data_IF_647742944476
#
_entry.id   IF_647742944476
#
_cell.length_a   1.000
_cell.length_b   1.000
_cell.length_c   1.000
_cell.angle_alpha   90.00
_cell.angle_beta   90.00
_cell.angle_gamma   90.00
#
_symmetry.space_group_name_H-M   'P 1'
#
loop_
_entity.id
_entity.type
_entity.pdbx_description
1 polymer ?
#
# COMPACT_ATOMS: atom_id res chain seq x y z
N UNK A 1 56.62 -14.50 16.24
CA UNK A 1 55.77 -15.03 15.14
C UNK A 1 54.46 -15.87 15.60
N UNK A 2 54.14 -16.04 17.08
CA UNK A 2 52.82 -16.73 17.79
C UNK A 2 51.79 -15.32 17.79
N UNK A 3 52.49 -14.01 18.16
CA UNK A 3 52.17 -12.69 18.13
C UNK A 3 51.01 -12.38 17.22
N UNK A 4 51.76 -12.48 15.91
CA UNK A 4 51.13 -12.27 14.24
C UNK A 4 50.11 -13.08 14.23
N UNK A 5 49.61 -14.38 14.31
CA UNK A 5 49.03 -15.42 14.84
C UNK A 5 47.61 -14.75 14.83
N UNK A 6 47.68 -14.61 16.52
CA UNK A 6 46.65 -13.89 17.47
C UNK A 6 46.08 -12.64 16.69
N UNK A 7 47.02 -11.71 16.00
CA UNK A 7 46.16 -10.72 15.22
C UNK A 7 45.38 -10.79 14.09
N UNK A 8 46.54 -11.85 12.97
CA UNK A 8 45.00 -12.41 12.30
C UNK A 8 43.94 -13.24 12.31
N UNK A 9 43.99 -13.80 13.67
CA UNK A 9 42.78 -14.69 14.37
C UNK A 9 41.46 -13.84 14.44
N UNK A 10 42.06 -12.61 15.35
CA UNK A 10 41.22 -11.75 15.66
C UNK A 10 40.57 -10.75 14.69
N UNK A 11 41.22 -10.75 13.63
CA UNK A 11 41.00 -10.12 12.38
C UNK A 11 39.71 -11.07 11.23
N UNK A 12 39.93 -12.13 11.71
CA UNK A 12 39.44 -12.97 10.37
C UNK A 12 38.04 -13.26 11.47
N UNK A 13 38.22 -13.09 13.07
CA UNK A 13 36.93 -13.31 13.47
C UNK A 13 35.57 -11.85 13.45
N UNK A 14 36.71 -10.57 13.31
CA UNK A 14 35.71 -9.71 13.41
C UNK A 14 34.96 -9.48 11.86
N UNK A 15 35.54 -9.99 11.07
CA UNK A 15 35.55 -10.31 9.18
C UNK A 15 34.32 -11.38 9.29
N UNK A 16 33.92 -11.76 9.73
CA UNK A 16 32.92 -13.22 9.71
C UNK A 16 31.76 -12.38 10.68
N UNK A 17 32.09 -11.55 11.81
CA UNK A 17 30.85 -10.86 12.38
C UNK A 17 30.38 -9.76 11.57
N UNK A 18 30.60 -9.33 10.28
CA UNK A 18 30.27 -8.69 9.32
C UNK A 18 29.30 -8.96 7.99
N UNK A 19 29.34 -10.81 8.49
CA UNK A 19 28.67 -10.93 7.39
C UNK A 19 27.22 -11.50 7.61
N UNK A 20 26.57 -10.52 8.88
CA UNK A 20 24.98 -10.83 8.71
C UNK A 20 24.26 -9.84 8.40
N UNK A 21 23.53 -9.62 7.35
CA UNK A 21 22.00 -9.65 7.51
C UNK A 21 21.60 -9.79 6.05
N UNK A 22 21.28 -10.84 5.08
CA UNK A 22 20.63 -11.29 4.34
C UNK A 22 19.40 -11.69 4.55
N UNK A 23 18.49 -9.91 4.81
CA UNK A 23 16.90 -10.29 5.01
C UNK A 23 16.34 -10.74 3.93
N UNK A 24 15.75 -11.97 3.31
CA UNK A 24 15.20 -12.31 1.97
C UNK A 24 13.91 -10.97 2.49
N UNK A 25 13.89 -10.16 1.51
CA UNK A 25 12.25 -9.44 1.36
C UNK A 25 11.51 -10.20 1.15
N UNK A 26 10.04 -10.63 1.97
CA UNK A 26 9.14 -11.24 1.28
C UNK A 26 8.58 -10.80 0.14
N UNK A 27 7.71 -11.71 -0.60
CA UNK A 27 7.56 -11.76 -1.47
C UNK A 27 6.33 -10.77 -1.99
N UNK A 28 6.66 -9.47 -2.89
CA UNK A 28 5.64 -8.61 -3.11
C UNK A 28 4.60 -9.30 -3.73
N UNK A 29 3.01 -9.23 -3.45
CA UNK A 29 1.80 -9.42 -3.86
C UNK A 29 1.62 -8.11 -5.03
N UNK A 30 1.65 -8.14 -6.40
CA UNK A 30 0.88 -7.42 -7.56
C UNK A 30 -0.50 -7.71 -7.28
N UNK A 31 -1.28 -6.65 -7.06
CA UNK A 31 -2.54 -6.48 -7.34
C UNK A 31 -3.06 -5.29 -8.80
N UNK A 32 -3.93 -5.93 -9.57
CA UNK A 32 -4.24 -5.44 -10.36
C UNK A 32 -5.49 -5.26 -10.67
N UNK A 33 -6.36 -4.18 -10.48
CA UNK A 33 -7.40 -3.58 -9.94
C UNK A 33 -8.27 -3.16 -11.29
N UNK A 34 -9.26 -3.62 -11.96
CA UNK A 34 -10.00 -2.87 -12.86
C UNK A 34 -11.42 -2.26 -12.69
N UNK A 35 -11.13 -1.22 -12.34
CA UNK A 35 -12.10 -0.28 -11.68
C UNK A 35 -13.17 0.55 -12.88
N UNK A 36 -14.33 -0.17 -13.13
CA UNK A 36 -15.31 0.33 -14.17
C UNK A 36 -16.49 1.06 -13.70
N UNK A 37 -16.83 2.53 -13.75
CA UNK A 37 -17.61 3.46 -13.56
C UNK A 37 -19.10 3.08 -14.13
N UNK A 38 -19.97 3.22 -13.58
CA UNK A 38 -21.81 3.19 -14.07
C UNK A 38 -21.35 4.29 -14.80
N UNK A 39 -22.97 4.77 -16.17
CA UNK A 39 -23.22 5.41 -16.17
C UNK A 39 -23.96 6.53 -15.31
N UNK A 40 -24.38 5.84 -14.53
CA UNK A 40 -25.08 6.94 -13.97
C UNK A 40 -24.64 6.63 -11.99
N UNK A 41 -23.79 6.90 -12.27
CA UNK A 41 -22.80 6.63 -10.83
C UNK A 41 -22.47 8.38 -10.43
N UNK A 42 -23.10 8.14 -9.01
CA UNK A 42 -22.96 9.41 -8.09
C UNK A 42 -23.97 10.37 -8.73
N UNK A 43 -25.18 9.97 -9.32
CA UNK A 43 -26.25 11.36 -10.04
C UNK A 43 -26.48 12.16 -9.13
N UNK A 44 -26.90 13.50 -9.25
CA UNK A 44 -27.49 14.70 -8.92
C UNK A 44 -28.80 14.77 -9.32
N UNK A 45 -29.25 13.95 -10.80
CA UNK A 45 -30.28 14.23 -11.47
C UNK A 45 -29.83 13.06 -11.82
N UNK A 46 -31.42 12.33 -12.40
CA UNK A 46 -30.96 11.18 -13.79
C UNK A 46 -30.67 11.33 -14.71
N UNK A 47 -29.66 10.72 -15.21
CA UNK A 47 -28.90 10.14 -16.34
C UNK A 47 -27.09 11.01 -16.20
N UNK A 48 -27.20 11.95 -15.15
CA UNK A 48 -25.71 12.81 -15.13
C UNK A 48 -25.38 12.33 -13.88
N UNK A 49 -24.16 11.32 -14.86
CA UNK A 49 -22.91 11.04 -13.74
C UNK A 49 -22.11 11.89 -13.05
N UNK A 50 -21.73 12.08 -11.92
CA UNK A 50 -21.05 12.97 -11.15
C UNK A 50 -19.71 12.09 -10.94
N UNK A 51 -18.18 13.33 -11.02
CA UNK A 51 -17.73 12.38 -10.65
C UNK A 51 -17.40 11.71 -9.25
N UNK A 52 -16.46 11.32 -8.55
CA UNK A 52 -16.20 10.34 -7.01
C UNK A 52 -15.10 10.12 -6.86
N UNK A 53 -14.74 10.29 -5.67
CA UNK A 53 -13.75 10.09 -4.98
C UNK A 53 -13.18 8.33 -4.40
N UNK A 54 -12.42 7.69 -4.85
CA UNK A 54 -12.36 6.28 -4.23
C UNK A 54 -10.81 6.23 -3.37
N UNK A 55 -10.70 5.60 -2.38
CA UNK A 55 -9.73 4.64 -1.38
C UNK A 55 -9.90 4.00 -1.49
N UNK A 56 -8.08 3.09 -1.67
CA UNK A 56 -8.29 1.68 -2.15
C UNK A 56 -7.29 1.78 -0.34
N UNK A 57 -7.68 1.04 0.44
CA UNK A 57 -6.59 0.76 1.82
C UNK A 57 -6.30 -1.02 1.59
N UNK A 58 -5.01 -1.05 1.68
CA UNK A 58 -3.94 -2.31 1.60
C UNK A 58 -4.07 -2.57 3.49
N UNK A 59 -4.79 -3.03 4.25
CA UNK A 59 -5.19 -3.79 5.21
C UNK A 59 -4.43 -5.15 5.91
N UNK A 60 -3.47 -4.80 7.36
CA UNK A 60 -3.19 -6.26 7.93
C UNK A 60 -4.68 -6.98 8.39
N UNK A 61 -5.51 -5.86 9.52
CA UNK A 61 -7.17 -6.50 9.69
C UNK A 61 -8.15 -5.43 9.05
N UNK A 62 -9.44 -6.41 8.69
CA UNK A 62 -10.39 -5.70 8.44
C UNK A 62 -10.84 -5.33 9.61
N UNK A 63 -11.26 -5.30 10.91
CA UNK A 63 -11.54 -5.22 11.63
C UNK A 63 -12.45 -4.09 12.44
N UNK A 64 -11.14 -3.08 12.36
CA UNK A 64 -11.36 -1.76 12.65
C UNK A 64 -12.20 -0.95 10.91
N UNK A 65 -11.64 -1.54 10.22
CA UNK A 65 -12.53 -0.68 8.91
C UNK A 65 -14.46 -1.28 8.71
N UNK A 66 -14.32 -2.55 9.08
CA UNK A 66 -15.75 -3.11 9.53
C UNK A 66 -16.46 -2.26 10.66
N UNK A 67 -15.69 -1.84 11.80
CA UNK A 67 -16.47 -1.15 12.57
C UNK A 67 -16.56 0.36 12.38
N UNK A 68 -15.68 1.23 11.75
CA UNK A 68 -15.43 2.52 11.80
C UNK A 68 -16.39 3.19 10.96
N UNK A 69 -17.06 4.14 11.41
CA UNK A 69 -17.70 5.03 10.68
C UNK A 69 -17.12 5.91 9.39
N UNK A 70 -17.94 5.91 8.48
CA UNK A 70 -17.55 6.66 7.36
C UNK A 70 -16.87 7.92 7.43
N UNK A 71 -17.34 8.92 8.36
CA UNK A 71 -16.96 10.33 8.70
C UNK A 71 -14.81 10.05 9.36
N UNK A 72 -15.37 9.23 10.13
CA UNK A 72 -14.16 8.54 10.68
C UNK A 72 -12.74 7.99 9.86
N UNK A 73 -13.42 7.56 8.56
CA UNK A 73 -12.28 6.89 7.32
C UNK A 73 -11.86 7.86 6.52
N UNK A 74 -13.00 8.74 6.57
CA UNK A 74 -12.91 10.00 5.47
C UNK A 74 -11.71 11.18 6.23
N UNK A 75 -12.16 11.30 7.55
CA UNK A 75 -11.18 12.54 8.11
C UNK A 75 -10.22 12.08 8.76
N UNK A 76 -9.80 10.78 9.28
CA UNK A 76 -8.71 10.61 9.88
C UNK A 76 -8.85 9.27 10.13
N UNK A 77 -8.55 8.65 8.66
CA UNK A 77 -7.99 6.59 8.10
C UNK A 77 -6.79 6.32 9.07
N UNK A 78 -5.70 7.25 9.31
CA UNK A 78 -4.81 6.79 9.90
C UNK A 78 -4.33 6.66 11.10
N UNK A 79 -5.68 7.69 11.89
CA UNK A 79 -5.83 7.41 13.62
C UNK A 79 -7.23 6.07 13.35
N UNK A 80 -8.32 5.74 13.07
CA UNK A 80 -9.19 5.23 12.76
C UNK A 80 -8.72 3.61 12.58
N UNK A 81 -7.45 3.16 11.36
CA UNK A 81 -7.26 1.98 11.47
C UNK A 81 -6.28 1.59 12.05
N UNK A 82 -4.72 2.67 12.14
CA UNK A 82 -3.64 2.26 13.08
C UNK A 82 -3.07 1.43 12.48
N UNK A 83 -2.82 0.27 13.08
CA UNK A 83 -1.53 -0.85 12.83
C UNK A 83 -2.52 -1.88 11.53
N UNK A 84 -3.87 -1.80 11.51
CA UNK A 84 -4.33 -2.35 10.59
C UNK A 84 -3.53 -1.82 9.29
N UNK A 85 -3.41 -0.53 9.01
CA UNK A 85 -3.08 0.06 7.46
C UNK A 85 -1.77 -0.32 7.20
N UNK A 86 -1.36 -0.81 6.47
CA UNK A 86 -0.28 -1.91 5.90
C UNK A 86 0.11 -0.77 4.99
N UNK A 87 -0.53 0.39 4.28
CA UNK A 87 -0.52 1.06 3.38
C UNK A 87 -1.82 2.39 3.25
N UNK A 88 -1.01 3.73 3.22
CA UNK A 88 -2.11 5.29 3.34
C UNK A 88 -3.18 5.30 2.72
N UNK A 89 -2.41 5.45 1.04
CA UNK A 89 -3.86 5.34 0.31
C UNK A 89 -2.97 5.43 -1.37
N UNK A 90 -3.86 5.17 -1.94
CA UNK A 90 -3.75 4.97 -3.56
C UNK A 90 -4.63 5.88 -4.17
N UNK A 91 -4.46 7.22 -4.20
CA UNK A 91 -6.25 7.62 -5.19
C UNK A 91 -5.58 7.60 -6.80
N UNK A 92 -7.01 6.98 -7.39
CA UNK A 92 -7.06 7.17 -8.50
C UNK A 92 -7.08 8.63 -9.23
N UNK A 93 -5.84 8.81 -9.79
CA UNK A 93 -6.37 10.31 -10.18
C UNK A 93 -6.74 10.73 -11.56
N UNK A 94 -8.00 11.25 -11.36
CA UNK A 94 -8.81 11.67 -12.67
C UNK A 94 -9.85 10.63 -13.01
N UNK A 95 -11.24 11.35 -12.84
CA UNK A 95 -12.52 10.83 -12.69
C UNK A 95 -13.08 11.90 -13.91
N UNK A 96 -12.23 12.17 -15.22
CA UNK A 96 -13.06 13.00 -15.85
C UNK A 96 -14.12 12.83 -16.55
N UNK A 97 -15.12 12.92 -16.74
CA UNK A 97 -16.91 12.19 -17.13
C UNK A 97 -15.99 11.82 -19.00
N UNK A 98 -16.08 10.66 -18.42
CA UNK A 98 -16.21 9.73 -19.49
C UNK A 98 -17.52 9.71 -20.60
N UNK A 99 -17.12 10.35 -22.20
CA UNK A 99 -18.06 9.89 -22.95
C UNK A 99 -17.75 8.04 -23.63
N UNK A 100 -16.67 7.58 -22.38
CA UNK A 100 -16.26 6.43 -22.30
C UNK A 100 -15.96 5.92 -21.22
N UNK A 101 -16.27 4.93 -20.42
CA UNK A 101 -16.06 4.50 -19.17
C UNK A 101 -14.72 4.10 -18.85
N UNK A 102 -13.32 4.89 -18.93
CA UNK A 102 -12.22 4.33 -18.01
C UNK A 102 -11.66 5.01 -17.61
N UNK A 103 -11.77 5.06 -16.42
CA UNK A 103 -10.88 4.66 -15.27
C UNK A 103 -9.08 4.19 -15.81
N UNK A 104 -8.14 4.81 -15.76
CA UNK A 104 -6.80 4.52 -16.22
C UNK A 104 -6.47 3.72 -14.86
N UNK A 105 -6.13 2.55 -15.28
CA UNK A 105 -5.38 1.41 -13.99
C UNK A 105 -4.20 1.86 -13.46
N UNK A 106 -3.81 2.05 -12.39
CA UNK A 106 -2.50 2.11 -12.06
C UNK A 106 -2.36 0.72 -11.34
N UNK A 107 -1.35 0.00 -11.91
CA UNK A 107 -0.67 -1.04 -11.19
C UNK A 107 -0.07 -0.47 -10.01
N UNK A 108 -0.48 -1.61 -8.97
CA UNK A 108 0.09 -0.79 -7.48
C UNK A 108 0.99 -2.29 -7.71
N UNK A 109 2.31 -1.98 -7.01
CA UNK A 109 3.04 -3.05 -6.19
C UNK A 109 2.92 -3.02 -4.86
N UNK A 110 2.11 -4.20 -4.19
CA UNK A 110 1.60 -4.49 -2.85
C UNK A 110 2.71 -5.07 -1.67
N UNK A 111 3.44 -4.96 -0.97
CA UNK A 111 4.27 -5.72 -0.17
C UNK A 111 5.38 -5.25 -0.09
#
# INVERSE_FOLDING_TARGET
>A
MMERKKAVFVLIMVAILLFGCSSKQPPRTTLTLNIEAGYDINTTSPGQAAPLQTRLYELGSKTLFEQADFLDLYLKDASTLQDSLNRDRVEPRGSTPPTTPSVRVRTGRFG
#
